data_IF_760619664677
#
_entry.id   IF_760619664677
#
_cell.length_a   1.000
_cell.length_b   1.000
_cell.length_c   1.000
_cell.angle_alpha   90.00
_cell.angle_beta   90.00
_cell.angle_gamma   90.00
#
_symmetry.space_group_name_H-M   'P 1'
#
loop_
_entity.id
_entity.type
_entity.pdbx_description
1 polymer ?
#
# COMPACT_ATOMS: atom_id res chain seq x y z
N UNK A 1 4.08 -26.28 4.31
CA UNK A 1 4.95 -25.64 3.07
C UNK A 1 3.55 -25.02 1.68
N UNK A 2 3.60 -23.83 1.97
CA UNK A 2 2.54 -22.90 1.28
C UNK A 2 3.35 -22.53 -0.21
N UNK A 3 2.87 -23.27 -1.02
CA UNK A 3 2.93 -23.33 -2.13
C UNK A 3 2.73 -21.92 -3.01
N UNK A 4 3.18 -21.18 -2.93
CA UNK A 4 2.48 -19.80 -3.67
C UNK A 4 2.57 -19.73 -5.16
N UNK A 5 1.11 -20.11 -5.48
CA UNK A 5 0.90 -20.35 -6.93
C UNK A 5 0.78 -19.07 -7.45
N UNK A 6 1.54 -18.99 -8.25
CA UNK A 6 1.40 -17.71 -9.32
C UNK A 6 0.54 -17.92 -10.35
N UNK A 7 -0.59 -16.78 -9.63
CA UNK A 7 -1.99 -16.28 -10.46
C UNK A 7 -1.20 -15.94 -11.69
N UNK A 8 -2.10 -16.79 -12.55
CA UNK A 8 -1.94 -16.20 -14.08
C UNK A 8 -2.18 -14.71 -14.41
N UNK A 9 -1.83 -13.98 -15.13
CA UNK A 9 -2.57 -12.24 -15.29
C UNK A 9 -3.46 -12.97 -15.73
N UNK A 10 -4.97 -12.35 -15.10
CA UNK A 10 -6.14 -12.14 -16.00
C UNK A 10 -5.82 -10.67 -16.43
N UNK A 11 -6.28 -10.58 -18.26
CA UNK A 11 -6.37 -9.50 -18.45
C UNK A 11 -7.60 -8.81 -17.95
N UNK A 12 -7.50 -7.44 -17.43
CA UNK A 12 -8.77 -6.48 -17.52
C UNK A 12 -9.22 -6.16 -18.70
N UNK A 13 -10.70 -6.05 -18.35
CA UNK A 13 -11.27 -5.78 -19.96
C UNK A 13 -10.46 -4.01 -20.30
N UNK A 14 -10.75 -3.97 -21.56
CA UNK A 14 -9.94 -2.42 -21.52
C UNK A 14 -11.07 -1.40 -20.86
N UNK A 15 -10.43 -0.54 -20.37
CA UNK A 15 -11.11 0.42 -20.11
C UNK A 15 -10.16 1.90 -20.63
N UNK A 16 -11.63 2.95 -20.94
CA UNK A 16 -11.45 4.10 -21.68
C UNK A 16 -10.88 5.27 -20.29
N UNK A 17 -10.12 6.33 -20.32
CA UNK A 17 -9.65 6.87 -19.22
C UNK A 17 -9.50 8.40 -20.33
N UNK A 18 -10.33 9.22 -19.68
CA UNK A 18 -9.67 10.18 -20.13
C UNK A 18 -8.36 10.84 -19.55
N UNK A 19 -8.09 11.79 -20.47
CA UNK A 19 -6.76 12.43 -20.63
C UNK A 19 -6.16 12.65 -18.95
N UNK A 20 -6.91 13.57 -18.40
CA UNK A 20 -7.09 14.11 -16.88
C UNK A 20 -6.91 12.43 -15.80
N UNK A 21 -7.83 11.77 -16.38
CA UNK A 21 -7.75 10.38 -15.39
C UNK A 21 -6.32 9.58 -15.70
N UNK A 22 -5.96 9.24 -16.68
CA UNK A 22 -4.41 9.30 -17.66
C UNK A 22 -3.45 10.10 -16.56
N UNK A 23 -3.13 11.29 -16.55
CA UNK A 23 -2.42 12.06 -15.72
C UNK A 23 -2.08 11.86 -14.50
N UNK A 24 -3.87 11.33 -14.15
CA UNK A 24 -3.84 10.95 -12.38
C UNK A 24 -3.43 9.81 -12.17
N UNK A 25 -3.46 8.52 -12.77
CA UNK A 25 -2.86 7.25 -12.40
C UNK A 25 -1.37 7.46 -13.17
N UNK A 26 -0.37 8.17 -13.93
CA UNK A 26 0.57 8.18 -14.39
C UNK A 26 1.48 8.99 -12.83
N UNK A 27 0.89 10.02 -12.20
CA UNK A 27 1.02 10.36 -11.31
C UNK A 27 1.28 9.54 -9.85
N UNK A 28 0.16 8.79 -9.84
CA UNK A 28 -0.22 7.75 -8.37
C UNK A 28 0.82 6.84 -8.27
N UNK A 29 1.16 6.15 -9.87
CA UNK A 29 2.59 4.86 -10.31
C UNK A 29 3.98 5.91 -9.62
N UNK A 30 4.41 6.88 -10.06
CA UNK A 30 5.46 8.16 -10.46
C UNK A 30 5.31 8.44 -8.52
N UNK A 31 4.32 8.32 -7.19
CA UNK A 31 4.20 8.33 -6.14
C UNK A 31 4.85 7.34 -5.08
N UNK A 32 5.20 6.19 -5.33
CA UNK A 32 6.29 5.37 -4.76
C UNK A 32 7.86 5.38 -5.23
N UNK A 33 8.16 5.61 -4.75
CA UNK A 33 9.84 6.07 -5.00
C UNK A 33 10.04 4.82 -5.37
N UNK A 34 10.28 3.81 -4.65
CA UNK A 34 11.00 2.54 -4.64
C UNK A 34 10.19 1.47 -5.56
N UNK A 35 9.02 2.08 -5.90
CA UNK A 35 7.89 1.17 -6.49
C UNK A 35 8.07 0.62 -7.57
N UNK A 36 8.19 -0.43 -8.61
CA UNK A 36 8.05 -1.12 -9.57
C UNK A 36 7.73 -0.38 -11.10
N UNK A 37 6.67 0.65 -10.51
CA UNK A 37 6.18 1.80 -11.88
C UNK A 37 6.78 2.96 -11.53
N UNK A 38 7.36 3.42 -10.68
CA UNK A 38 7.81 4.88 -10.22
C UNK A 38 7.99 5.74 -11.74
N UNK A 39 8.98 4.85 -12.31
CA UNK A 39 9.49 5.63 -13.50
C UNK A 39 8.74 5.44 -14.92
N UNK A 40 7.96 4.53 -14.93
CA UNK A 40 6.80 4.39 -15.86
C UNK A 40 5.74 5.33 -15.65
N UNK A 41 5.40 5.98 -14.27
CA UNK A 41 4.37 6.59 -14.08
C UNK A 41 4.88 7.85 -14.67
N UNK A 42 6.14 8.18 -14.16
CA UNK A 42 6.58 9.34 -14.65
C UNK A 42 7.02 10.21 -16.29
N UNK A 43 7.40 8.31 -16.80
CA UNK A 43 7.28 8.42 -17.98
C UNK A 43 5.75 8.50 -19.18
N UNK A 44 4.68 8.26 -18.26
CA UNK A 44 3.88 7.92 -18.47
C UNK A 44 2.69 9.43 -18.49
N UNK A 45 3.40 10.51 -17.44
CA UNK A 45 2.81 11.71 -17.65
C UNK A 45 3.26 12.58 -18.56
N UNK A 46 4.63 12.49 -18.54
CA UNK A 46 5.73 13.08 -19.85
C UNK A 46 4.52 13.01 -21.51
N UNK A 47 4.37 12.14 -21.48
CA UNK A 47 3.45 11.63 -22.74
C UNK A 47 2.24 12.59 -23.04
N UNK A 48 1.39 11.83 -21.57
CA UNK A 48 -0.08 12.74 -21.81
C UNK A 48 0.32 14.00 -21.83
N UNK A 49 1.08 14.38 -21.18
CA UNK A 49 1.43 15.92 -21.28
C UNK A 49 1.91 16.45 -22.50
N UNK A 50 2.53 15.82 -23.64
CA UNK A 50 3.30 16.05 -25.11
C UNK A 50 1.71 16.35 -25.59
N UNK A 51 0.82 15.54 -25.53
CA UNK A 51 -0.52 15.37 -26.08
C UNK A 51 -1.72 16.82 -25.81
N UNK A 52 -1.52 16.87 -24.60
CA UNK A 52 -2.36 18.00 -23.63
C UNK A 52 -2.27 18.82 -24.15
N UNK A 53 -0.91 19.01 -23.75
CA UNK A 53 -0.55 20.77 -23.82
C UNK A 53 0.37 20.79 -24.55
N UNK A 54 0.50 22.01 -25.65
CA UNK A 54 1.52 22.18 -26.69
C UNK A 54 1.98 23.51 -26.37
N UNK A 55 1.58 24.47 -25.12
CA UNK A 55 3.27 25.26 -24.96
C UNK A 55 3.88 24.70 -24.07
N UNK A 56 5.57 24.65 -24.33
CA UNK A 56 6.38 23.74 -23.79
C UNK A 56 6.65 24.32 -22.10
N UNK A 57 6.32 25.88 -22.07
CA UNK A 57 6.35 26.41 -20.68
C UNK A 57 5.37 25.69 -19.66
N UNK A 58 4.04 25.84 -19.97
CA UNK A 58 2.68 25.53 -19.31
C UNK A 58 3.00 24.10 -19.42
N UNK A 59 3.48 22.88 -20.16
CA UNK A 59 4.11 21.61 -19.85
C UNK A 59 5.19 21.48 -18.86
N UNK A 60 5.88 21.71 -18.31
CA UNK A 60 7.28 22.34 -17.96
C UNK A 60 6.47 22.45 -16.34
N UNK A 61 5.40 23.55 -16.27
CA UNK A 61 4.89 23.82 -15.04
C UNK A 61 4.12 22.64 -14.84
N UNK A 62 3.21 22.08 -15.77
CA UNK A 62 2.09 20.57 -15.04
C UNK A 62 3.16 19.71 -14.44
N UNK A 63 4.17 19.26 -15.40
CA UNK A 63 5.32 18.14 -15.19
C UNK A 63 6.05 18.72 -13.70
N UNK A 64 5.94 19.76 -13.44
CA UNK A 64 6.51 19.86 -11.52
C UNK A 64 5.93 19.57 -11.18
N UNK A 65 4.49 20.65 -11.41
CA UNK A 65 3.52 19.99 -10.23
C UNK A 65 3.05 18.57 -10.02
N UNK A 66 3.11 17.58 -11.28
CA UNK A 66 2.30 16.51 -11.17
C UNK A 66 3.83 16.04 -10.23
N UNK A 67 5.14 16.38 -10.17
CA UNK A 67 6.04 15.57 -9.72
C UNK A 67 5.55 15.89 -8.00
N UNK A 68 5.56 17.10 -7.74
CA UNK A 68 4.81 17.73 -6.50
C UNK A 68 4.01 16.80 -5.90
N UNK A 69 3.43 17.05 -6.69
CA UNK A 69 2.30 15.60 -6.04
C UNK A 69 2.35 13.97 -6.03
N UNK A 70 3.35 13.88 -6.89
CA UNK A 70 3.57 12.61 -6.48
C UNK A 70 4.30 12.26 -4.93
N UNK A 71 5.58 13.20 -4.89
CA UNK A 71 6.17 13.31 -3.69
C UNK A 71 5.44 13.57 -2.43
N UNK A 72 4.31 14.29 -2.38
CA UNK A 72 3.18 14.25 -1.45
C UNK A 72 2.25 13.26 -1.05
N UNK A 73 2.19 12.18 -2.07
CA UNK A 73 1.30 11.07 -2.00
C UNK A 73 2.03 9.89 -1.52
N UNK A 74 2.90 9.94 -1.93
CA UNK A 74 4.38 9.02 -1.40
C UNK A 74 4.74 9.17 0.34
N UNK A 75 4.77 10.61 0.35
CA UNK A 75 4.62 10.78 1.77
C UNK A 75 3.76 10.07 2.80
N UNK A 76 2.24 10.78 2.25
CA UNK A 76 1.08 10.33 2.64
C UNK A 76 1.00 8.94 2.94
N UNK A 77 1.67 8.41 1.67
CA UNK A 77 1.72 6.38 2.03
C UNK A 77 2.88 5.96 2.99
N UNK A 78 3.61 6.63 3.09
CA UNK A 78 5.15 6.27 4.43
C UNK A 78 3.76 6.20 5.77
N UNK A 79 3.51 7.51 6.09
CA UNK A 79 3.00 7.77 7.25
C UNK A 79 1.61 7.13 7.35
N UNK A 80 0.80 6.42 6.16
CA UNK A 80 -0.18 5.07 6.61
C UNK A 80 0.51 3.83 6.87
N UNK A 81 1.52 3.48 5.85
CA UNK A 81 2.39 2.27 6.29
C UNK A 81 2.78 2.24 7.96
N UNK A 82 3.39 3.44 8.28
CA UNK A 82 3.53 3.33 9.52
C UNK A 82 2.77 3.55 10.60
N UNK A 83 1.42 3.71 10.42
CA UNK A 83 0.13 3.59 11.29
C UNK A 83 -0.08 2.47 11.37
N UNK A 84 -0.26 1.64 10.11
CA UNK A 84 -0.74 0.31 9.98
C UNK A 84 0.45 -0.72 10.93
N UNK A 85 1.66 -0.49 11.06
CA UNK A 85 2.79 -0.92 12.37
C UNK A 85 2.41 -0.37 13.19
N UNK A 86 1.30 0.02 13.80
CA UNK A 86 1.26 0.87 15.07
C UNK A 86 0.97 -0.37 16.35
N UNK A 87 2.28 -0.41 17.59
CA UNK A 87 2.13 -1.77 18.12
C UNK A 87 0.56 -2.00 18.92
N UNK A 88 -0.02 -1.60 19.01
CA UNK A 88 -1.65 -1.67 19.34
C UNK A 88 -2.39 -2.85 18.89
N UNK A 89 -1.78 -3.05 17.27
CA UNK A 89 -2.50 -4.04 16.21
C UNK A 89 -1.79 -5.32 16.36
N UNK A 90 -0.45 -5.38 16.61
CA UNK A 90 -0.03 -6.77 17.26
C UNK A 90 -0.20 -7.60 18.28
N UNK A 91 -0.85 -6.80 19.00
CA UNK A 91 -1.06 -7.34 20.28
C UNK A 91 -2.27 -8.64 20.57
N UNK A 92 -3.06 -8.91 19.67
CA UNK A 92 -4.34 -9.48 19.02
C UNK A 92 -3.68 -11.01 18.88
N UNK A 93 -2.35 -11.21 18.79
CA UNK A 93 -1.66 -12.69 18.40
C UNK A 93 -1.01 -13.18 19.32
N UNK A 94 -1.73 -13.58 20.17
CA UNK A 94 -1.56 -14.79 21.34
C UNK A 94 -2.88 -15.18 22.12
N UNK A 95 -3.42 -15.82 21.84
CA UNK A 95 -4.36 -16.52 22.68
C UNK A 95 -3.81 -17.03 23.87
N UNK A 96 -4.71 -16.54 24.79
CA UNK A 96 -3.67 -16.98 26.04
C UNK A 96 -4.30 -18.45 26.47
N UNK A 97 -3.30 -19.00 27.18
CA UNK A 97 -3.33 -20.58 27.05
C UNK A 97 -4.74 -20.73 28.22
N UNK A 98 -5.85 -21.70 27.80
CA UNK A 98 -6.55 -21.51 28.87
C UNK A 98 -6.20 -22.01 30.15
N UNK A 99 -6.73 -21.61 30.83
CA UNK A 99 -6.02 -21.30 32.64
C UNK A 99 -6.50 -22.99 32.95
N UNK A 100 -5.47 -24.10 33.19
CA UNK A 100 -5.70 -25.55 33.79
C UNK A 100 -6.72 -25.44 35.21
N UNK A 101 -7.21 -25.89 35.21
CA UNK A 101 -8.24 -26.12 36.76
C UNK A 101 -7.29 -26.51 37.87
N UNK A 102 -6.86 -26.22 39.07
CA UNK A 102 -6.38 -26.18 39.96
C UNK A 102 -7.09 -27.80 40.13
N UNK A 103 -5.95 -28.58 40.68
CA UNK A 103 -5.99 -29.88 41.21
C UNK A 103 -6.06 -29.66 42.76
N UNK A 104 -7.02 -30.60 43.37
CA UNK A 104 -7.26 -30.54 44.67
C UNK A 104 -6.23 -31.55 45.42
N UNK A 105 -5.49 -30.98 46.51
CA UNK A 105 -4.35 -31.85 46.97
C UNK A 105 -5.30 -32.31 48.00
N UNK A 106 -5.66 -33.51 48.15
CA UNK A 106 -6.23 -34.65 49.36
C UNK A 106 -5.23 -34.48 50.42
N UNK A 107 -5.32 -33.39 51.82
CA UNK A 107 -4.16 -33.63 52.36
C UNK A 107 -4.94 -34.71 53.51
N UNK A 108 -4.28 -35.99 54.08
CA UNK A 108 -4.31 -37.15 54.94
C UNK A 108 -4.08 -36.10 56.05
N UNK A 109 -5.79 -36.82 56.89
CA UNK A 109 -5.93 -36.33 58.38
C UNK A 109 -6.91 -36.08 58.42
N UNK A 110 -8.10 -37.12 58.65
CA UNK A 110 -8.89 -37.42 59.26
C UNK A 110 -8.94 -38.11 60.05
N UNK A 111 -9.21 -37.82 61.32
CA UNK A 111 -9.16 -38.66 62.83
C UNK A 111 -10.12 -39.77 62.53
N UNK A 112 -9.93 -40.59 63.71
CA UNK A 112 -10.66 -42.20 64.00
C UNK A 112 -12.15 -41.82 64.43
#
# INVERSE_FOLDING_TARGET
MNRTESRSPALLPPVTLTPEEAAAVAVALAAQPDGPFADSGRHALEKVLTVLEPDPRRRAELREAGRRTSAQLGRAGAERGSRSRHPAGRARGRQPEAPRPPRLVLLPGGLA
#
